data_IF_459607322406
#
_entry.id   IF_459607322406
#
_cell.length_a   1.000
_cell.length_b   1.000
_cell.length_c   1.000
_cell.angle_alpha   90.00
_cell.angle_beta   90.00
_cell.angle_gamma   90.00
#
_symmetry.space_group_name_H-M   'P 1'
#
loop_
_entity.id
_entity.type
_entity.pdbx_description
1 polymer ?
#
# COMPACT_ATOMS: atom_id res chain seq x y z
N UNK A 1 49.22 63.11 40.44
CA UNK A 1 47.47 62.89 39.01
C UNK A 1 48.21 61.66 37.72
N UNK A 2 47.02 60.25 37.59
CA UNK A 2 47.52 60.07 36.87
C UNK A 2 46.07 58.77 37.04
N UNK A 3 45.66 59.08 36.10
CA UNK A 3 45.55 57.60 35.47
C UNK A 3 44.99 57.32 34.18
N UNK A 4 45.19 57.00 33.13
CA UNK A 4 44.40 56.62 31.74
C UNK A 4 43.78 55.55 31.68
N UNK A 5 43.19 55.42 30.79
CA UNK A 5 41.89 54.32 29.60
C UNK A 5 42.50 53.21 29.92
N UNK A 6 41.55 52.21 29.94
CA UNK A 6 41.48 50.80 29.10
C UNK A 6 39.51 50.40 28.84
N UNK A 7 39.66 50.84 28.09
CA UNK A 7 39.08 49.13 27.13
C UNK A 7 37.95 48.34 27.04
N UNK A 8 36.97 48.85 26.52
CA UNK A 8 35.91 47.84 26.05
C UNK A 8 36.14 47.02 25.40
N UNK A 9 35.33 46.02 26.37
CA UNK A 9 35.36 44.39 26.15
C UNK A 9 34.06 43.74 25.55
N UNK A 10 33.71 44.06 24.53
CA UNK A 10 32.79 43.55 23.52
C UNK A 10 32.69 41.64 23.78
N UNK A 11 31.52 41.56 24.91
CA UNK A 11 31.27 40.07 25.03
C UNK A 11 30.94 39.46 23.72
N UNK A 12 31.90 38.60 23.36
CA UNK A 12 31.49 37.80 22.28
C UNK A 12 30.50 36.54 22.50
N UNK A 13 29.34 36.77 21.93
CA UNK A 13 28.01 35.60 22.10
C UNK A 13 29.11 34.24 22.01
N UNK A 14 29.13 33.75 22.91
CA UNK A 14 29.61 32.58 22.13
C UNK A 14 28.87 31.24 21.57
N UNK A 15 28.59 31.07 20.49
CA UNK A 15 28.12 29.87 20.16
C UNK A 15 28.14 28.97 21.08
N UNK A 16 26.97 28.31 21.51
CA UNK A 16 27.03 27.48 22.11
C UNK A 16 26.96 26.43 21.56
N UNK A 17 28.10 25.00 21.06
CA UNK A 17 28.10 23.98 20.27
C UNK A 17 27.27 23.67 20.51
N UNK A 18 26.40 22.99 19.33
CA UNK A 18 25.19 21.74 19.42
C UNK A 18 25.36 20.51 20.71
N UNK A 19 24.72 20.31 21.19
CA UNK A 19 24.66 19.21 22.35
C UNK A 19 24.88 18.19 21.50
N UNK A 20 24.87 17.41 22.11
CA UNK A 20 26.06 16.08 21.29
C UNK A 20 24.70 15.36 21.40
N UNK A 21 23.76 15.21 21.62
CA UNK A 21 22.10 14.54 21.76
C UNK A 21 21.42 14.84 20.65
N UNK A 22 21.00 16.46 20.73
CA UNK A 22 20.98 17.04 19.59
C UNK A 22 21.49 17.23 17.77
N UNK A 23 22.67 16.90 17.96
CA UNK A 23 23.59 16.63 16.37
C UNK A 23 23.07 14.90 16.47
N UNK A 24 22.94 13.98 17.11
CA UNK A 24 22.66 12.44 17.23
C UNK A 24 21.41 12.31 16.36
N UNK A 25 19.64 13.74 17.11
CA UNK A 25 18.87 13.49 16.66
C UNK A 25 18.27 13.93 15.35
N UNK A 26 19.14 15.14 14.94
CA UNK A 26 19.51 16.10 13.38
C UNK A 26 19.80 14.62 12.51
N UNK A 27 20.62 13.68 12.95
CA UNK A 27 21.28 12.86 11.85
C UNK A 27 20.46 11.64 11.89
N UNK A 28 19.48 11.29 13.20
CA UNK A 28 18.38 10.16 12.79
C UNK A 28 17.48 10.60 12.00
N UNK A 29 16.93 11.84 12.10
CA UNK A 29 15.97 12.05 11.12
C UNK A 29 16.30 12.48 10.24
N UNK A 30 17.37 12.76 9.34
CA UNK A 30 17.80 12.79 7.93
C UNK A 30 18.20 11.91 7.49
N UNK A 31 18.82 10.42 8.69
CA UNK A 31 18.92 9.08 8.02
C UNK A 31 17.02 8.66 7.60
N UNK A 32 16.34 9.16 8.31
CA UNK A 32 14.95 8.72 8.55
C UNK A 32 14.13 9.31 6.70
N UNK A 33 14.46 10.34 6.52
CA UNK A 33 14.13 11.39 5.56
C UNK A 33 14.65 10.84 4.27
N UNK A 34 16.13 10.36 4.35
CA UNK A 34 16.52 9.81 3.04
C UNK A 34 15.99 8.83 2.83
N UNK A 35 15.57 7.97 3.74
CA UNK A 35 15.24 6.08 3.97
C UNK A 35 13.51 6.42 3.50
N UNK A 36 12.61 7.42 3.63
CA UNK A 36 11.31 7.73 3.31
C UNK A 36 11.61 8.20 1.65
N UNK A 37 12.36 8.98 1.53
CA UNK A 37 12.83 9.58 -0.09
C UNK A 37 12.98 7.85 -0.73
N UNK A 38 14.34 7.26 -0.85
CA UNK A 38 14.19 5.99 -1.09
C UNK A 38 13.42 5.18 -1.64
N UNK A 39 12.70 4.37 -0.55
CA UNK A 39 11.38 4.15 -0.43
C UNK A 39 10.07 4.46 -1.56
N UNK A 40 9.96 5.93 -1.55
CA UNK A 40 9.22 6.75 -2.48
C UNK A 40 9.82 6.68 -3.42
N UNK A 41 11.17 7.14 -4.11
CA UNK A 41 11.74 6.63 -5.34
C UNK A 41 11.52 5.58 -6.09
N UNK A 42 11.58 4.57 -4.92
CA UNK A 42 11.48 3.04 -5.68
C UNK A 42 10.11 2.59 -5.57
N UNK A 43 9.11 2.93 -5.27
CA UNK A 43 7.44 2.64 -5.66
C UNK A 43 7.37 3.72 -6.59
N UNK A 44 7.99 4.90 -7.03
CA UNK A 44 7.81 5.79 -7.97
C UNK A 44 8.43 4.53 -9.36
N UNK A 45 9.55 4.39 -9.31
CA UNK A 45 10.09 3.59 -10.71
C UNK A 45 9.54 2.16 -10.83
N UNK A 46 8.63 1.27 -10.08
CA UNK A 46 7.93 0.65 -10.07
C UNK A 46 6.78 0.62 -10.45
N UNK A 47 6.08 1.96 -10.18
CA UNK A 47 4.30 2.27 -10.78
C UNK A 47 5.05 3.29 -11.98
N UNK A 48 5.86 4.08 -12.58
CA UNK A 48 5.71 4.24 -13.87
C UNK A 48 6.33 3.33 -14.32
N UNK A 49 7.32 1.59 -14.44
CA UNK A 49 6.88 0.90 -15.76
C UNK A 49 6.03 0.11 -15.80
N UNK A 50 4.39 0.57 -14.93
CA UNK A 50 3.71 0.04 -14.94
C UNK A 50 2.42 0.54 -15.91
N UNK A 51 2.76 1.94 -16.15
CA UNK A 51 1.85 2.96 -16.89
C UNK A 51 2.21 4.46 -16.22
N UNK A 52 0.95 4.81 -17.38
CA UNK A 52 1.11 6.33 -16.45
C UNK A 52 0.66 6.77 -15.62
N UNK A 53 1.63 7.59 -14.54
CA UNK A 53 0.76 7.73 -13.05
C UNK A 53 0.27 8.83 -13.01
N UNK A 54 -0.79 9.16 -12.33
CA UNK A 54 -1.67 9.95 -12.10
C UNK A 54 -0.88 11.13 -10.98
N UNK A 55 -0.82 11.99 -10.98
CA UNK A 55 0.36 13.28 -10.74
C UNK A 55 0.31 13.28 -9.10
N UNK A 56 -1.92 13.52 -8.97
CA UNK A 56 -2.51 14.02 -7.34
C UNK A 56 -2.50 12.47 -6.50
N UNK A 57 -1.83 12.59 -5.35
CA UNK A 57 -2.76 10.97 -4.59
C UNK A 57 -4.29 11.48 -4.28
N UNK A 58 -4.40 10.28 -4.32
CA UNK A 58 -6.06 10.10 -3.49
C UNK A 58 -5.74 9.93 -2.14
N UNK A 59 -6.16 10.59 -1.04
CA UNK A 59 -6.10 11.07 0.38
C UNK A 59 -7.44 11.15 0.55
N UNK A 60 -7.41 10.27 2.11
CA UNK A 60 -9.15 10.51 2.83
C UNK A 60 -8.92 11.73 3.26
N UNK A 61 -10.10 12.54 3.11
CA UNK A 61 -10.28 13.80 4.15
C UNK A 61 -10.15 14.49 5.37
N UNK A 62 -10.08 12.88 5.85
CA UNK A 62 -9.91 12.81 7.55
C UNK A 62 -9.34 11.60 7.74
N UNK A 63 -8.17 11.42 7.51
CA UNK A 63 -7.45 10.42 8.01
C UNK A 63 -7.96 9.31 8.76
N UNK A 64 -8.46 7.52 8.73
CA UNK A 64 -8.94 6.73 9.11
C UNK A 64 -8.26 6.67 10.71
N UNK A 65 -6.77 7.37 10.77
CA UNK A 65 -6.41 6.98 12.01
C UNK A 65 -7.02 8.31 12.94
N UNK A 66 -7.07 9.48 12.63
CA UNK A 66 -8.08 10.71 13.34
C UNK A 66 -9.34 9.99 14.16
N UNK A 67 -10.23 9.19 13.52
CA UNK A 67 -10.92 7.85 13.80
C UNK A 67 -10.72 6.70 14.52
N UNK A 68 -9.68 6.62 14.88
CA UNK A 68 -9.21 5.53 16.18
C UNK A 68 -9.02 4.21 14.67
N UNK A 69 -8.69 4.20 13.66
CA UNK A 69 -7.84 3.26 12.45
C UNK A 69 -6.65 3.24 12.96
N UNK A 70 -6.30 2.24 12.64
CA UNK A 70 -4.70 1.91 12.88
C UNK A 70 -3.61 2.97 11.82
N UNK A 71 -2.51 3.36 12.63
CA UNK A 71 -1.53 3.75 12.07
C UNK A 71 -1.16 3.28 11.00
N UNK A 72 -0.87 3.94 10.41
CA UNK A 72 0.28 3.52 8.94
C UNK A 72 1.75 4.70 9.62
N UNK A 73 2.83 4.15 8.54
CA UNK A 73 4.47 4.38 9.44
C UNK A 73 4.83 5.96 9.47
N UNK A 74 4.48 6.95 8.16
CA UNK A 74 4.26 8.28 8.17
C UNK A 74 3.08 8.88 8.53
N UNK A 75 1.50 8.24 8.91
CA UNK A 75 0.51 8.83 8.81
C UNK A 75 -0.11 9.38 7.95
N UNK A 76 0.87 9.10 6.40
CA UNK A 76 -0.09 9.33 4.95
C UNK A 76 -0.68 8.11 4.97
N UNK A 77 -2.10 8.35 5.05
CA UNK A 77 -3.08 6.91 3.77
C UNK A 77 -3.04 7.99 2.71
N UNK A 78 -2.09 7.25 1.91
CA UNK A 78 -2.43 7.84 0.63
C UNK A 78 -2.64 6.69 -0.87
N UNK A 79 -2.99 7.10 -1.72
CA UNK A 79 -3.54 6.12 -2.82
C UNK A 79 -3.02 6.64 -4.21
N UNK A 80 -2.42 5.42 -5.32
CA UNK A 80 -1.90 6.15 -6.14
C UNK A 80 -3.36 5.93 -7.47
N UNK A 81 -2.91 6.45 -8.52
CA UNK A 81 -3.85 5.82 -9.53
C UNK A 81 -2.75 5.64 -10.92
N UNK A 82 -2.68 4.42 -11.47
CA UNK A 82 -1.72 4.07 -12.67
C UNK A 82 -2.76 3.57 -13.44
N UNK A 83 -2.51 4.43 -15.02
CA UNK A 83 -3.60 3.97 -15.76
C UNK A 83 -2.46 3.27 -17.00
N UNK A 84 -3.08 2.46 -18.09
CA UNK A 84 -2.75 2.01 -18.72
C UNK A 84 -3.59 1.17 -20.04
N UNK A 85 -4.19 2.32 -20.98
CA UNK A 85 -4.96 1.97 -22.28
C UNK A 85 -6.38 1.64 -21.88
N UNK A 86 -6.62 0.17 -21.63
CA UNK A 86 -8.44 0.41 -21.17
C UNK A 86 -8.21 0.12 -19.52
N UNK A 87 -7.15 -0.36 -18.95
CA UNK A 87 -7.28 -0.94 -17.54
C UNK A 87 -6.48 0.71 -16.45
N UNK A 88 -6.98 -0.24 -15.38
CA UNK A 88 -6.81 0.70 -13.92
C UNK A 88 -6.22 0.55 -13.36
N UNK A 89 -4.57 0.32 -12.10
CA UNK A 89 -4.33 -0.26 -10.84
C UNK A 89 -4.46 0.90 -10.09
N UNK A 90 -5.19 0.74 -8.98
CA UNK A 90 -5.08 1.47 -7.88
C UNK A 90 -4.49 0.58 -6.94
N UNK A 91 -3.19 1.55 -6.40
CA UNK A 91 -2.76 0.80 -5.27
C UNK A 91 -2.44 2.00 -4.11
N UNK A 92 -2.10 1.18 -2.48
CA UNK A 92 -2.01 1.95 -1.46
C UNK A 92 -0.28 2.98 -1.72
N UNK A 93 0.12 3.40 -1.09
CA UNK A 93 1.01 4.65 -1.08
C UNK A 93 1.38 5.35 0.32
N UNK A 94 2.56 4.08 0.69
CA UNK A 94 2.83 4.48 2.66
C UNK A 94 3.14 3.69 3.05
N UNK A 95 1.58 2.04 2.74
CA UNK A 95 2.37 1.15 4.10
C UNK A 95 4.06 0.85 4.40
N UNK A 96 4.79 0.70 3.26
CA UNK A 96 5.87 0.62 2.95
C UNK A 96 6.77 1.61 3.18
N UNK A 97 6.35 2.77 3.95
CA UNK A 97 7.15 4.08 4.44
C UNK A 97 7.88 3.29 5.49
N UNK A 98 9.22 3.59 5.69
CA UNK A 98 9.80 3.78 7.03
C UNK A 98 9.43 4.39 8.36
N UNK A 99 8.65 3.39 9.40
CA UNK A 99 8.72 4.02 10.27
C UNK A 99 9.73 5.29 11.35
N UNK A 100 9.42 6.03 11.81
CA UNK A 100 9.86 7.13 12.60
C UNK A 100 10.94 6.41 13.17
N UNK A 101 10.49 5.13 13.95
CA UNK A 101 11.88 4.58 14.84
C UNK A 101 12.61 3.67 13.57
N UNK A 102 12.54 3.50 12.69
CA UNK A 102 13.15 2.24 11.80
C UNK A 102 13.90 3.00 10.63
N UNK A 103 15.51 3.22 11.35
CA UNK A 103 16.37 3.85 10.01
C UNK A 103 16.80 2.79 8.87
N UNK A 104 15.94 2.23 8.32
CA UNK A 104 16.17 1.73 7.07
C UNK A 104 15.48 0.65 6.51
N UNK A 105 14.45 0.41 7.41
CA UNK A 105 13.35 -0.76 6.94
C UNK A 105 11.90 -0.36 6.24
N UNK A 106 11.41 -0.73 4.67
CA UNK A 106 10.18 -0.49 4.59
C UNK A 106 9.09 -0.69 5.42
N UNK A 107 8.33 0.08 6.09
CA UNK A 107 7.66 -0.36 7.25
C UNK A 107 7.08 -1.68 7.46
N UNK A 108 5.89 -1.55 6.61
CA UNK A 108 5.06 -2.72 6.67
C UNK A 108 5.69 -3.84 5.15
N UNK A 109 6.51 -3.41 4.87
CA UNK A 109 7.58 -3.81 3.77
C UNK A 109 6.73 -4.40 2.32
N UNK A 110 5.36 -3.70 2.33
CA UNK A 110 4.54 -4.45 1.41
C UNK A 110 3.96 -2.86 0.72
N UNK A 111 3.42 -2.79 -0.40
CA UNK A 111 1.65 -2.11 -0.88
C UNK A 111 0.85 -3.64 -1.60
N UNK A 112 -0.54 -2.94 -1.27
CA UNK A 112 -1.56 -3.60 -2.04
C UNK A 112 -2.04 -2.82 -3.23
N UNK A 113 -2.54 -3.42 -4.33
CA UNK A 113 -2.99 -2.90 -5.51
C UNK A 113 -4.12 -3.91 -6.23
N UNK A 114 -4.82 -3.02 -6.70
CA UNK A 114 -6.30 -3.84 -7.27
C UNK A 114 -6.23 -3.04 -8.87
N UNK A 115 -6.35 -4.27 -9.81
CA UNK A 115 -6.20 -3.70 -11.25
C UNK A 115 -7.80 -3.84 -11.95
N UNK A 116 -7.90 -2.89 -12.47
CA UNK A 116 -9.33 -3.26 -12.73
C UNK A 116 -9.47 -2.64 -14.83
N UNK A 117 -10.20 -3.87 -15.12
CA UNK A 117 -10.69 -3.15 -16.64
C UNK A 117 -11.76 -2.36 -17.10
N UNK A 118 -11.54 -1.52 -17.77
CA UNK A 118 -12.71 -0.42 -18.40
C UNK A 118 -12.78 0.35 -17.27
N UNK A 119 -11.81 0.76 -16.14
CA UNK A 119 -11.63 2.17 -15.84
C UNK A 119 -10.12 2.45 -16.04
N UNK A 120 -9.79 2.89 -16.96
CA UNK A 120 -9.06 3.51 -17.39
C UNK A 120 -9.24 5.01 -17.97
N UNK A 121 -10.25 5.37 -17.67
CA UNK A 121 -11.20 6.86 -17.90
C UNK A 121 -11.36 7.21 -16.58
N UNK A 122 -11.53 6.81 -15.75
CA UNK A 122 -12.46 6.93 -14.62
C UNK A 122 -11.94 8.48 -13.57
N UNK A 123 -12.39 9.60 -13.10
CA UNK A 123 -11.76 10.29 -12.52
C UNK A 123 -11.55 10.09 -11.71
N UNK A 124 -10.92 11.06 -10.69
CA UNK A 124 -10.29 10.94 -9.24
C UNK A 124 -12.13 10.50 -8.63
N UNK A 125 -12.60 11.78 -8.46
CA UNK A 125 -14.17 11.64 -7.73
C UNK A 125 -14.76 10.01 -7.51
N UNK A 126 -14.68 9.78 -8.71
CA UNK A 126 -15.59 8.26 -9.37
C UNK A 126 -14.67 7.47 -8.63
N UNK A 127 -13.33 7.28 -8.62
CA UNK A 127 -12.94 6.36 -8.23
C UNK A 127 -12.51 6.12 -6.21
N UNK A 128 -12.56 7.90 -5.73
CA UNK A 128 -12.79 7.94 -4.44
C UNK A 128 -14.15 7.18 -4.30
N UNK A 129 -15.37 7.52 -4.74
CA UNK A 129 -16.49 6.80 -4.28
C UNK A 129 -16.94 5.45 -4.39
N UNK A 130 -15.68 4.96 -5.26
CA UNK A 130 -15.92 3.23 -5.94
C UNK A 130 -15.66 2.51 -4.90
N UNK A 131 -16.52 1.34 -5.11
CA UNK A 131 -16.37 0.11 -4.13
C UNK A 131 -14.49 -0.46 -4.67
N UNK A 132 -14.26 0.11 -5.95
CA UNK A 132 -12.53 -0.41 -5.46
C UNK A 132 -11.67 0.15 -4.30
N UNK A 133 -12.07 1.36 -4.59
CA UNK A 133 -11.30 2.31 -3.51
C UNK A 133 -11.55 1.62 -1.98
N UNK A 134 -12.81 1.23 -1.70
CA UNK A 134 -12.87 0.99 -0.13
C UNK A 134 -12.20 -0.74 -0.27
N UNK A 135 -12.19 -1.44 -1.28
CA UNK A 135 -11.36 -2.75 -0.95
C UNK A 135 -9.88 -2.42 -0.61
N UNK A 136 -9.42 -1.48 -1.18
CA UNK A 136 -7.78 -1.53 -1.74
C UNK A 136 -7.70 -0.68 -0.08
N UNK A 137 -8.17 0.27 0.13
CA UNK A 137 -8.28 0.56 1.60
C UNK A 137 -8.70 0.34 2.52
N UNK A 138 -9.45 -0.51 2.67
CA UNK A 138 -9.96 -1.64 4.00
C UNK A 138 -8.77 -2.96 4.04
N UNK A 139 -8.33 -3.31 2.70
CA UNK A 139 -7.01 -4.15 2.32
C UNK A 139 -5.60 -3.47 3.18
N UNK A 140 -5.58 -2.46 2.88
CA UNK A 140 -4.50 -1.72 3.59
C UNK A 140 -4.44 -1.88 4.76
N UNK A 141 -5.85 -0.87 5.58
CA UNK A 141 -5.83 -0.98 7.22
C UNK A 141 -5.61 -2.35 7.60
N UNK A 142 -6.08 -3.29 7.09
CA UNK A 142 -5.90 -4.89 7.68
C UNK A 142 -4.68 -5.10 7.61
N UNK A 143 -3.69 -4.86 6.84
CA UNK A 143 -2.56 -5.23 6.86
C UNK A 143 -1.49 -4.14 8.11
N UNK A 144 -2.33 -3.02 8.09
CA UNK A 144 -1.76 -1.82 9.27
C UNK A 144 -2.39 -2.61 10.55
N UNK A 145 -3.22 -3.06 10.75
CA UNK A 145 -3.85 -2.99 11.87
C UNK A 145 -3.29 -4.97 12.31
N UNK A 146 -3.08 -5.92 12.07
CA UNK A 146 -2.23 -7.25 11.94
C UNK A 146 -0.96 -7.05 11.98
N UNK A 147 -0.21 -5.52 11.48
CA UNK A 147 1.18 -6.34 10.67
C UNK A 147 1.78 -7.68 10.54
N UNK A 148 2.72 -7.73 10.00
CA UNK A 148 3.35 -9.01 9.80
C UNK A 148 3.26 -10.04 8.94
N UNK A 149 2.39 -9.39 7.60
CA UNK A 149 1.12 -9.92 6.89
C UNK A 149 2.12 -10.65 5.70
N UNK A 150 3.86 -9.78 5.58
CA UNK A 150 4.74 -9.78 4.50
C UNK A 150 4.90 -11.47 4.85
N UNK A 151 5.86 -12.07 5.91
CA UNK A 151 6.07 -13.05 6.38
C UNK A 151 4.85 -14.23 6.54
N UNK A 152 4.37 -13.88 6.55
CA UNK A 152 2.80 -15.08 5.95
C UNK A 152 2.82 -15.11 5.09
N UNK A 153 2.87 -14.48 3.77
CA UNK A 153 2.51 -14.33 2.83
C UNK A 153 3.99 -14.87 2.50
N UNK A 154 5.94 -14.86 2.56
CA UNK A 154 6.58 -15.67 2.14
C UNK A 154 6.49 -16.90 2.71
N UNK A 155 5.94 -17.37 3.71
CA UNK A 155 5.47 -18.78 4.03
C UNK A 155 4.22 -19.51 3.11
N UNK A 156 3.09 -18.93 2.81
CA UNK A 156 2.17 -19.80 2.02
C UNK A 156 2.10 -19.20 1.09
N UNK A 157 2.83 -18.18 0.43
CA UNK A 157 3.17 -17.71 -0.93
C UNK A 157 1.58 -17.22 -1.24
N UNK A 158 0.58 -17.47 -0.98
CA UNK A 158 -1.09 -16.95 -1.09
C UNK A 158 -1.89 -16.86 0.12
N UNK A 159 -2.35 -15.92 0.18
CA UNK A 159 -3.29 -15.21 1.23
C UNK A 159 -4.76 -15.21 0.87
N UNK A 160 -5.91 -15.71 1.30
CA UNK A 160 -7.30 -14.85 1.53
C UNK A 160 -7.77 -14.20 2.81
N UNK A 161 -8.50 -13.31 2.34
CA UNK A 161 -8.69 -12.83 3.19
C UNK A 161 -10.53 -12.06 2.79
N UNK A 162 -11.67 -11.95 3.85
CA UNK A 162 -12.69 -11.37 3.35
C UNK A 162 -12.35 -9.83 4.44
N UNK A 163 -13.14 -8.29 3.15
CA UNK A 163 -13.21 -7.28 3.38
C UNK A 163 -14.43 -6.87 3.54
N UNK A 164 -15.37 -6.38 4.76
CA UNK A 164 -16.35 -6.13 4.49
C UNK A 164 -16.70 -4.65 3.41
N UNK A 165 -17.68 -4.56 2.51
CA UNK A 165 -17.67 -3.56 2.06
C UNK A 165 -19.03 -3.10 1.95
N UNK A 166 -19.23 -1.38 1.66
CA UNK A 166 -20.51 -0.59 1.70
C UNK A 166 -20.93 -0.77 0.34
N UNK A 167 -20.56 -1.32 -0.69
CA UNK A 167 -20.80 -1.52 -2.20
C UNK A 167 -20.07 -2.08 -2.39
N UNK A 168 -21.30 -3.03 -3.50
CA UNK A 168 -20.72 -4.43 -4.21
C UNK A 168 -19.95 -3.75 -5.42
N UNK A 169 -18.58 -4.54 -5.90
CA UNK A 169 -18.07 -4.36 -6.74
C UNK A 169 -18.47 -4.93 -7.93
N UNK A 170 -19.46 -5.47 -8.37
CA UNK A 170 -20.19 -5.61 -9.13
C UNK A 170 -21.09 -7.13 -9.00
N UNK A 171 -22.51 -7.10 -9.43
CA UNK A 171 -23.28 -7.94 -9.27
C UNK A 171 -23.39 -9.15 -8.80
N UNK A 172 -23.55 -9.64 -7.29
CA UNK A 172 -23.03 -10.57 -7.03
C UNK A 172 -21.82 -11.75 -6.77
N UNK A 173 -21.14 -10.18 -6.58
CA UNK A 173 -19.34 -10.47 -6.17
C UNK A 173 -19.51 -10.17 -4.20
N UNK A 174 -20.24 -10.16 -3.53
CA UNK A 174 -20.63 -9.81 -2.11
C UNK A 174 -21.43 -11.00 -1.99
N UNK A 175 -20.81 -11.06 -0.52
CA UNK A 175 -21.26 -12.28 0.25
C UNK A 175 -22.97 -11.58 0.91
N UNK A 176 -23.98 -12.29 1.40
CA UNK A 176 -25.03 -11.94 1.90
C UNK A 176 -24.91 -10.99 3.07
N UNK A 177 -23.51 -11.04 3.76
CA UNK A 177 -23.21 -10.44 4.72
C UNK A 177 -22.15 -9.39 4.30
N UNK A 178 -22.22 -8.72 3.14
CA UNK A 178 -21.79 -7.85 2.53
C UNK A 178 -20.66 -7.65 2.39
N UNK A 179 -19.39 -9.32 2.63
CA UNK A 179 -17.97 -9.15 3.00
C UNK A 179 -17.63 -9.43 1.37
N UNK A 180 -16.53 -9.07 0.62
CA UNK A 180 -15.81 -9.35 -0.24
C UNK A 180 -14.52 -10.24 -0.27
N UNK A 181 -14.67 -11.27 -0.96
CA UNK A 181 -13.36 -12.13 -0.61
C UNK A 181 -12.52 -11.73 -1.85
N UNK A 182 -11.25 -11.68 -1.15
CA UNK A 182 -10.05 -11.38 -1.89
C UNK A 182 -8.87 -12.65 -1.62
N UNK A 183 -8.78 -12.70 -3.12
CA UNK A 183 -7.11 -13.31 -2.40
C UNK A 183 -5.84 -12.58 -3.30
N UNK A 184 -4.70 -12.71 -2.24
CA UNK A 184 -3.86 -11.58 -2.01
C UNK A 184 -2.55 -12.42 -2.56
N UNK A 185 -1.31 -11.67 -3.03
CA UNK A 185 0.28 -11.68 -3.31
C UNK A 185 -0.06 -12.76 -4.67
N UNK A 186 -1.43 -12.99 -5.57
CA UNK A 186 -0.81 -13.47 -6.98
C UNK A 186 -0.12 -13.22 -7.62
N UNK A 187 0.64 -13.72 -8.65
CA UNK A 187 2.18 -13.40 -9.10
C UNK A 187 1.39 -12.86 -10.33
N UNK A 188 2.21 -11.40 -10.98
CA UNK A 188 1.82 -11.00 -12.45
C UNK A 188 2.96 -11.71 -13.36
N UNK A 189 2.25 -11.45 -14.52
CA UNK A 189 3.17 -13.06 -15.79
C UNK A 189 4.16 -12.37 -15.78
N UNK A 190 4.10 -10.86 -16.19
CA UNK A 190 5.29 -10.06 -16.77
C UNK A 190 6.03 -8.89 -15.59
N UNK A 191 5.21 -9.03 -14.01
CA UNK A 191 5.89 -7.72 -13.35
C UNK A 191 6.20 -8.09 -11.77
N UNK A 192 7.10 -7.64 -11.88
CA UNK A 192 8.03 -8.29 -10.63
C UNK A 192 6.99 -8.15 -9.26
N UNK A 193 7.28 -9.34 -8.44
CA UNK A 193 6.74 -8.77 -7.27
C UNK A 193 6.92 -8.22 -6.01
N UNK A 194 8.40 -7.67 -6.43
CA UNK A 194 8.88 -6.87 -5.41
C UNK A 194 9.42 -5.59 -5.98
N UNK A 195 10.12 -4.30 -5.60
CA UNK A 195 10.10 -3.41 -6.18
C UNK A 195 12.55 -3.95 -5.70
N UNK A 196 13.47 -3.42 -6.64
CA UNK A 196 14.54 -3.31 -6.40
C UNK A 196 14.66 -2.84 -4.83
N UNK A 197 14.24 -1.67 -4.48
CA UNK A 197 14.49 -1.98 -2.64
C UNK A 197 13.95 -2.60 -2.04
N UNK A 198 13.14 -3.95 -2.22
CA UNK A 198 12.69 -4.96 -1.77
C UNK A 198 10.94 -4.82 -1.07
N UNK A 199 10.16 -4.15 -1.61
CA UNK A 199 8.97 -3.70 -1.17
C UNK A 199 8.03 -4.65 -2.12
N UNK A 200 7.54 -5.75 -1.25
CA UNK A 200 6.78 -6.51 -2.01
C UNK A 200 5.54 -5.18 -2.33
N UNK A 201 5.38 -6.39 -4.04
CA UNK A 201 3.68 -5.72 -4.39
C UNK A 201 2.93 -6.78 -4.62
N UNK A 202 1.50 -7.00 -3.22
CA UNK A 202 0.94 -7.56 -3.63
C UNK A 202 -0.38 -7.09 -4.05
N UNK A 203 -0.49 -8.51 -5.06
CA UNK A 203 -2.09 -7.94 -5.88
C UNK A 203 -3.27 -8.38 -5.30
N UNK A 204 -4.27 -7.75 -5.30
CA UNK A 204 -5.80 -8.09 -4.08
C UNK A 204 -6.30 -8.46 -5.75
N UNK A 205 -7.08 -9.62 -5.58
CA UNK A 205 -7.45 -10.52 -6.54
C UNK A 205 -9.00 -10.49 -6.27
N UNK A 206 -10.12 -9.81 -6.35
CA UNK A 206 -11.79 -10.28 -6.02
C UNK A 206 -11.88 -11.71 -6.48
N UNK A 207 -12.47 -12.07 -5.35
CA UNK A 207 -13.27 -13.64 -5.93
C UNK A 207 -14.86 -13.31 -5.06
N UNK A 208 -15.64 -14.32 -6.33
CA UNK A 208 -17.07 -14.56 -5.78
C UNK A 208 -17.42 -15.11 -5.01
N UNK A 209 -18.22 -15.26 -3.82
CA UNK A 209 -18.99 -15.38 -2.62
C UNK A 209 -18.25 -17.31 -2.58
N UNK A 210 -18.72 -17.86 -3.91
CA UNK A 210 -18.50 -19.59 -4.01
C UNK A 210 -17.33 -19.83 -3.52
N UNK A 211 -16.59 -18.69 -4.34
CA UNK A 211 -14.59 -19.15 -4.77
C UNK A 211 -13.93 -18.80 -3.69
N UNK A 212 -14.65 -17.41 -2.87
CA UNK A 212 -14.42 -17.22 -1.32
C UNK A 212 -14.41 -18.27 -0.30
N UNK A 213 -15.21 -19.11 -0.76
CA UNK A 213 -15.78 -20.14 0.91
C UNK A 213 -14.58 -21.37 -0.34
N UNK A 214 -14.65 -21.35 -1.26
CA UNK A 214 -13.96 -22.93 -1.71
C UNK A 214 -12.29 -22.21 -1.66
N UNK A 215 -12.01 -21.32 -1.60
CA UNK A 215 -10.27 -20.85 -1.09
C UNK A 215 -9.61 -21.00 0.12
N UNK A 216 -11.15 -20.88 1.12
CA UNK A 216 -10.88 -20.78 2.69
C UNK A 216 -10.55 -22.51 3.44
N UNK A 217 -11.14 -22.98 1.78
CA UNK A 217 -11.28 -24.56 2.61
C UNK A 217 -10.06 -25.40 2.79
N UNK A 218 -8.87 -24.93 1.74
CA UNK A 218 -7.20 -25.06 2.55
C UNK A 218 -6.15 -24.24 1.19
N UNK A 219 -5.07 -24.35 1.87
CA UNK A 219 -4.08 -24.01 0.95
C UNK A 219 -3.70 -24.11 -0.25
N UNK A 220 -4.42 -25.92 -0.73
CA UNK A 220 -3.99 -26.11 -2.56
C UNK A 220 -5.58 -25.73 -3.11
N UNK A 221 -6.50 -25.31 -2.55
CA UNK A 221 -7.72 -24.59 -3.11
C UNK A 221 -6.97 -23.22 -3.56
N UNK A 222 -6.33 -22.56 -2.41
CA UNK A 222 -5.55 -21.31 -3.01
C UNK A 222 -5.17 -21.37 -4.12
N UNK A 223 -3.87 -22.35 -4.77
CA UNK A 223 -2.88 -22.00 -5.04
C UNK A 223 -3.48 -23.00 -6.45
N UNK A 224 -4.99 -23.71 -6.48
CA UNK A 224 -5.62 -24.33 -7.31
C UNK A 224 -6.25 -22.76 -7.95
N UNK A 225 -6.72 -22.03 -7.45
CA UNK A 225 -7.58 -20.87 -8.37
C UNK A 225 -6.70 -20.33 -8.52
N UNK A 226 -5.21 -19.61 -8.32
CA UNK A 226 -4.71 -19.06 -8.81
C UNK A 226 -4.05 -19.90 -9.68
N UNK A 227 -3.71 -21.04 -9.91
CA UNK A 227 -3.78 -20.65 -11.52
C UNK A 227 -4.61 -21.10 -12.38
N UNK A 228 -6.13 -20.90 -12.24
CA UNK A 228 -7.42 -21.13 -12.98
C UNK A 228 -7.33 -19.64 -13.42
N UNK A 229 -7.16 -18.72 -12.13
CA UNK A 229 -7.37 -17.10 -12.54
C UNK A 229 -6.16 -16.95 -13.37
N UNK A 230 -4.94 -17.34 -13.38
CA UNK A 230 -3.76 -16.92 -14.58
C UNK A 230 -3.84 -17.57 -15.48
N UNK A 231 -4.70 -18.26 -15.79
CA UNK A 231 -4.73 -19.19 -16.71
C UNK A 231 -6.31 -18.48 -17.89
N UNK A 232 -6.89 -17.42 -17.00
CA UNK A 232 -8.13 -16.72 -17.72
C UNK A 232 -7.93 -15.35 -17.39
N UNK A 233 -8.66 -14.23 -16.66
CA UNK A 233 -8.18 -13.01 -16.57
C UNK A 233 -6.99 -12.50 -15.56
N UNK A 234 -6.31 -13.72 -14.89
CA UNK A 234 -5.19 -13.20 -14.07
C UNK A 234 -5.20 -12.42 -13.05
N UNK A 235 -4.83 -11.53 -12.68
CA UNK A 235 -5.19 -10.33 -11.62
C UNK A 235 -6.47 -9.41 -11.94
N UNK A 236 -6.51 -9.11 -13.06
CA UNK A 236 -7.25 -8.06 -13.58
C UNK A 236 -8.66 -8.21 -13.01
N UNK A 237 -9.33 -7.45 -12.56
CA UNK A 237 -10.95 -7.41 -11.90
C UNK A 237 -11.51 -6.57 -13.11
N UNK A 238 -12.41 -8.22 -13.45
CA UNK A 238 -13.53 -7.90 -14.69
C UNK A 238 -14.39 -8.42 -14.15
N UNK A 239 -15.76 -7.05 -14.38
CA UNK A 239 -16.68 -7.69 -13.48
C UNK A 239 -17.95 -8.70 -13.96
N UNK A 240 -17.54 -8.74 -15.36
CA UNK A 240 -18.55 -10.11 -16.45
C UNK A 240 -17.71 -11.06 -16.23
N UNK A 241 -16.61 -11.62 -15.74
CA UNK A 241 -15.67 -12.86 -15.12
C UNK A 241 -16.73 -13.47 -15.06
N UNK A 242 -16.85 -14.55 -15.39
CA UNK A 242 -17.70 -15.99 -14.73
C UNK A 242 -16.99 -16.79 -13.66
N UNK A 243 -17.48 -17.26 -12.98
CA UNK A 243 -17.30 -18.13 -11.37
C UNK A 243 -16.61 -19.52 -12.26
N UNK A 244 -15.54 -19.52 -11.55
CA UNK A 244 -14.17 -20.57 -12.10
C UNK A 244 -15.04 -22.16 -11.18
N UNK A 245 -15.53 -22.16 -10.18
CA UNK A 245 -16.03 -23.18 -9.21
C UNK A 245 -16.69 -24.10 -10.09
N UNK A 246 -17.88 -23.72 -11.21
CA UNK A 246 -18.55 -24.15 -12.24
C UNK A 246 -17.51 -25.19 -13.37
N UNK A 247 -15.91 -24.93 -12.73
CA UNK A 247 -15.10 -25.80 -13.68
C UNK A 247 -14.52 -26.79 -12.53
N UNK A 248 -14.70 -26.59 -11.40
CA UNK A 248 -13.61 -27.19 -10.27
C UNK A 248 -14.81 -28.69 -9.76
N UNK A 249 -15.72 -29.24 -10.37
CA UNK A 249 -15.76 -30.68 -10.17
C UNK A 249 -14.81 -31.89 -10.15
#
# INVERSE_FOLDING_TARGET
>A
MWWKRLLGRSKSKAEVPPNAAEATNEAAQAAWERACERTQADRDAYWSACGSVDTDFLTHLISPQLLGGPAWPTTRQAYRVIRNEDRMILASDGLSDPFENDHGGNGFGMEVYLEIAGAAQATQEEIMNSPWFQLVAAAAQNIAAHGDIGPLLDHMGLLSMEVPVGQELAPGWVSAEQHQGVLIGMGHATRPARTEGGIRMAALTPLRPDETAWVASSTEARDEMAKHLSGSTGLVFDADRPAITSYMQ
#
